data_IF_058027549466
#
_entry.id   IF_058027549466
#
_cell.length_a   1.000
_cell.length_b   1.000
_cell.length_c   1.000
_cell.angle_alpha   90.00
_cell.angle_beta   90.00
_cell.angle_gamma   90.00
#
_symmetry.space_group_name_H-M   'P 1'
#
loop_
_entity.id
_entity.type
_entity.pdbx_description
1 polymer ?
#
# COMPACT_ATOMS: atom_id res chain seq x y z
N UNK A 1 -10.16 -0.65 12.56
CA UNK A 1 -9.36 0.69 12.32
C UNK A 1 -9.69 0.47 10.96
N UNK A 2 -9.47 2.09 10.79
CA UNK A 2 -9.63 2.34 9.12
C UNK A 2 -8.26 2.28 8.59
N UNK A 3 -8.15 2.04 7.18
CA UNK A 3 -7.01 2.12 6.50
C UNK A 3 -5.70 3.03 6.30
N UNK A 4 -6.88 4.56 6.20
CA UNK A 4 -6.15 5.82 6.59
C UNK A 4 -5.78 5.73 8.20
N UNK A 5 -6.28 5.40 9.11
CA UNK A 5 -5.64 5.25 10.64
C UNK A 5 -4.33 4.12 10.65
N UNK A 6 -4.52 2.99 9.86
CA UNK A 6 -3.35 2.34 10.04
C UNK A 6 -2.38 3.04 9.08
N UNK A 7 -2.43 3.81 7.85
CA UNK A 7 -1.55 4.45 7.11
C UNK A 7 -0.71 5.32 7.79
N UNK A 8 -1.85 6.36 8.37
CA UNK A 8 -1.14 7.35 9.62
C UNK A 8 -0.37 7.09 10.80
N UNK A 9 -0.76 6.06 11.55
CA UNK A 9 0.18 4.97 12.42
C UNK A 9 1.24 4.64 11.85
N UNK A 10 1.44 4.19 10.29
CA UNK A 10 2.68 3.57 9.87
C UNK A 10 3.88 4.78 9.42
N UNK A 11 3.20 5.86 9.27
CA UNK A 11 4.09 7.22 8.79
C UNK A 11 4.50 7.76 10.22
N UNK A 12 3.84 7.73 10.92
CA UNK A 12 4.28 8.10 12.30
C UNK A 12 5.52 7.72 13.33
N UNK A 13 4.58 5.92 13.15
CA UNK A 13 5.82 5.77 13.54
C UNK A 13 7.28 5.09 12.79
N UNK A 14 7.43 5.45 11.64
CA UNK A 14 8.47 5.27 10.73
C UNK A 14 9.18 6.79 10.86
N UNK A 15 8.81 7.80 10.77
CA UNK A 15 8.91 8.97 10.90
C UNK A 15 9.54 9.78 12.21
N UNK A 16 9.03 9.13 13.54
CA UNK A 16 9.29 9.20 14.60
C UNK A 16 8.40 10.16 15.12
N UNK A 17 7.19 10.99 14.88
CA UNK A 17 6.43 12.17 15.36
C UNK A 17 4.72 11.72 14.97
N UNK A 18 3.96 12.23 15.22
CA UNK A 18 2.41 12.53 14.84
C UNK A 18 2.38 12.86 13.20
N UNK A 19 1.82 12.18 12.23
CA UNK A 19 1.05 12.94 10.84
C UNK A 19 -0.04 12.76 11.03
N UNK A 20 -0.85 13.79 10.57
CA UNK A 20 -2.19 14.20 10.22
C UNK A 20 -2.80 13.81 9.25
N UNK A 21 -4.01 13.04 9.16
CA UNK A 21 -4.58 13.41 7.62
C UNK A 21 -4.50 14.67 6.60
N UNK A 22 -4.06 15.85 7.19
CA UNK A 22 -4.12 17.05 6.56
C UNK A 22 -2.61 17.05 6.04
N UNK A 23 -1.47 16.73 6.54
CA UNK A 23 -0.56 16.59 6.18
C UNK A 23 0.34 15.43 4.80
N UNK A 24 -0.78 14.45 4.73
CA UNK A 24 -0.58 13.58 3.74
C UNK A 24 -1.61 13.49 2.78
N UNK A 25 -0.56 13.65 1.49
CA UNK A 25 -0.93 13.35 -0.07
C UNK A 25 -2.10 11.86 -0.08
N UNK A 26 -3.24 11.90 -0.37
CA UNK A 26 -4.12 10.37 -0.44
C UNK A 26 -4.64 10.52 -2.26
N UNK A 27 -4.01 9.28 -2.84
CA UNK A 27 -4.71 8.42 -3.99
C UNK A 27 -5.29 7.58 -3.76
N UNK A 28 -6.36 6.93 -5.01
CA UNK A 28 -6.53 5.94 -4.93
C UNK A 28 -6.90 5.40 -5.83
N UNK A 29 -6.56 3.88 -6.71
CA UNK A 29 -6.12 3.77 -8.29
C UNK A 29 -6.58 2.22 -8.33
N UNK A 30 -7.58 1.75 -9.32
CA UNK A 30 -7.44 0.86 -9.88
C UNK A 30 -6.95 0.29 -10.66
N UNK A 31 -6.14 -1.03 -10.11
CA UNK A 31 -4.60 -1.39 -11.90
C UNK A 31 -5.47 -3.06 -12.43
N UNK A 32 -4.66 -3.18 -13.65
CA UNK A 32 -4.49 -5.04 -13.21
C UNK A 32 -3.19 -5.09 -12.45
N UNK A 33 -3.27 -6.46 -12.27
CA UNK A 33 -2.40 -7.27 -11.78
C UNK A 33 -0.68 -7.12 -12.25
N UNK A 34 -0.88 -7.14 -13.69
CA UNK A 34 0.25 -6.80 -14.16
C UNK A 34 0.74 -5.49 -14.80
N UNK A 35 0.40 -4.45 -14.05
CA UNK A 35 0.49 -3.24 -13.81
C UNK A 35 1.00 -2.89 -12.97
N UNK A 36 0.84 -3.63 -11.97
CA UNK A 36 2.08 -3.25 -10.35
C UNK A 36 3.30 -3.60 -10.66
N UNK A 37 3.96 -2.97 -9.70
CA UNK A 37 5.71 -3.01 -9.72
C UNK A 37 5.70 -3.87 -9.55
N UNK A 38 6.24 -5.25 -9.22
CA UNK A 38 6.39 -6.25 -8.65
C UNK A 38 7.76 -6.46 -7.95
N UNK A 39 8.46 -5.43 -8.00
CA UNK A 39 9.89 -5.27 -7.40
C UNK A 39 9.22 -4.85 -5.93
N UNK A 40 8.41 -3.65 -5.98
CA UNK A 40 7.64 -3.53 -4.61
C UNK A 40 6.89 -4.03 -3.73
N UNK A 41 6.37 -5.41 -4.12
CA UNK A 41 5.75 -6.73 -3.66
C UNK A 41 6.51 -7.63 -2.90
N UNK A 42 6.29 -7.51 -1.96
CA UNK A 42 6.68 -8.98 -1.13
C UNK A 42 7.18 -10.40 -1.75
N UNK A 43 7.94 -11.23 -2.12
CA UNK A 43 7.79 -12.74 -2.78
C UNK A 43 7.15 -13.39 -2.88
N UNK A 44 6.55 -13.68 -1.35
CA UNK A 44 5.28 -14.11 -0.65
C UNK A 44 4.12 -14.23 -0.61
N UNK A 45 3.64 -12.52 -1.18
CA UNK A 45 2.70 -11.98 -1.57
C UNK A 45 2.52 -11.82 -3.22
N UNK A 46 3.45 -12.23 -4.12
CA UNK A 46 3.23 -12.05 -5.76
C UNK A 46 2.23 -12.82 -5.88
N UNK A 47 2.14 -14.57 -5.83
CA UNK A 47 1.35 -14.85 -6.36
C UNK A 47 0.05 -14.69 -5.50
N UNK A 48 -0.71 -13.57 -5.13
CA UNK A 48 -1.98 -13.48 -4.93
C UNK A 48 -2.47 -12.56 -5.97
N UNK A 49 -1.67 -11.90 -6.47
CA UNK A 49 -1.95 -10.72 -7.66
C UNK A 49 -2.17 -11.31 -8.97
N UNK A 50 -2.75 -11.82 -9.44
CA UNK A 50 -3.16 -12.02 -10.39
C UNK A 50 -2.82 -11.33 -11.99
N UNK A 51 -2.57 -11.64 -12.97
CA UNK A 51 -1.85 -10.75 -14.12
C UNK A 51 -3.40 -9.80 -14.46
N UNK A 52 -4.53 -10.35 -14.68
CA UNK A 52 -5.65 -10.10 -15.01
C UNK A 52 -6.87 -9.53 -13.82
N UNK A 53 -6.28 -9.77 -12.55
CA UNK A 53 -7.13 -9.62 -11.35
C UNK A 53 -7.18 -7.96 -11.31
N UNK A 54 -8.18 -7.59 -11.40
CA UNK A 54 -8.44 -5.76 -10.57
C UNK A 54 -7.72 -5.69 -8.98
N UNK A 55 -6.99 -4.79 -9.10
CA UNK A 55 -6.17 -4.39 -7.61
C UNK A 55 -6.80 -3.37 -6.86
N UNK A 56 -7.02 -2.98 -5.86
CA UNK A 56 -7.82 -1.44 -5.89
C UNK A 56 -6.35 -1.27 -4.77
N UNK A 57 -5.72 -0.22 -5.22
CA UNK A 57 -4.62 0.84 -4.72
C UNK A 57 -5.16 1.78 -3.66
N UNK A 58 -4.42 2.08 -3.00
CA UNK A 58 -4.44 3.58 -1.68
C UNK A 58 -2.70 3.57 -1.42
N UNK A 59 -2.18 4.77 -1.79
CA UNK A 59 -1.39 5.31 -1.52
C UNK A 59 -1.56 6.90 -0.87
N UNK A 60 -0.58 7.13 0.73
CA UNK A 60 -0.63 7.62 1.48
C UNK A 60 0.79 8.74 1.42
N UNK A 61 0.88 9.51 0.90
CA UNK A 61 2.66 10.03 0.71
C UNK A 61 2.66 11.34 1.82
N UNK A 62 3.93 10.65 2.42
CA UNK A 62 4.65 12.41 3.47
C UNK A 62 5.94 12.74 3.00
N UNK A 63 5.95 13.58 2.31
CA UNK A 63 6.91 14.13 1.15
C UNK A 63 7.46 12.65 0.49
N UNK A 64 9.26 11.99 0.71
CA UNK A 64 9.24 10.94 0.21
C UNK A 64 9.41 9.51 0.97
N UNK A 65 8.17 9.51 1.96
CA UNK A 65 7.77 8.76 2.24
C UNK A 65 6.18 8.30 2.23
N UNK A 66 6.05 6.82 1.90
CA UNK A 66 4.95 6.47 1.65
C UNK A 66 4.15 5.35 1.95
N UNK A 67 2.66 5.06 2.29
CA UNK A 67 2.18 4.15 2.68
C UNK A 67 1.19 3.33 1.24
N UNK A 68 1.05 2.21 0.66
CA UNK A 68 0.74 1.94 -0.35
C UNK A 68 -0.27 0.76 0.69
N UNK A 69 -1.52 -0.10 0.17
CA UNK A 69 -2.01 -0.77 0.06
C UNK A 69 -3.05 -0.89 -1.05
N UNK A 70 -2.43 -2.84 -1.13
CA UNK A 70 -2.80 -3.22 -2.68
C UNK A 70 -4.05 -4.01 -1.91
N UNK A 71 -5.51 -4.21 -2.35
CA UNK A 71 -6.65 -5.02 -2.52
C UNK A 71 -7.04 -5.70 -3.65
N UNK A 72 -6.44 -6.92 -3.51
CA UNK A 72 -7.00 -7.81 -5.08
C UNK A 72 -8.19 -7.93 -4.67
N UNK A 73 -8.92 -7.34 -5.99
CA UNK A 73 -10.88 -7.65 -6.08
C UNK A 73 -11.30 -8.88 -6.87
N UNK A 74 -12.49 -9.61 -6.42
CA UNK A 74 -12.79 -10.85 -6.89
C UNK A 74 -11.83 -11.43 -6.54
N UNK A 75 -11.21 -11.58 -5.48
CA UNK A 75 -10.72 -13.34 -5.25
C UNK A 75 -11.70 -14.14 -4.55
N UNK A 76 -11.67 -14.93 -4.56
CA UNK A 76 -12.24 -16.22 -3.42
C UNK A 76 -11.51 -16.57 -2.30
N UNK A 77 -9.97 -16.24 -2.49
CA UNK A 77 -9.92 -16.24 -0.86
C UNK A 77 -9.98 -15.04 0.23
N UNK A 78 -10.00 -14.90 1.54
CA UNK A 78 -10.43 -13.95 1.96
C UNK A 78 -9.83 -12.70 1.73
N UNK A 79 -10.28 -11.06 1.95
CA UNK A 79 -9.77 -10.09 1.51
C UNK A 79 -8.62 -9.92 1.82
N UNK A 80 -7.26 -10.07 0.82
CA UNK A 80 -6.14 -10.18 1.86
C UNK A 80 -5.30 -8.74 1.09
N UNK A 81 -5.28 -7.60 2.42
CA UNK A 81 -4.91 -6.56 1.73
C UNK A 81 -3.36 -6.26 2.49
N UNK A 82 -2.10 -6.37 0.94
CA UNK A 82 -1.07 -6.00 1.20
C UNK A 82 -0.80 -4.42 1.39
N UNK A 83 0.02 -4.08 2.47
CA UNK A 83 0.26 -3.04 3.06
C UNK A 83 1.63 -2.75 3.15
N UNK A 84 2.70 -1.74 2.58
CA UNK A 84 3.70 -1.67 2.33
C UNK A 84 4.23 -0.21 2.71
N UNK A 85 5.13 0.34 3.31
CA UNK A 85 6.05 1.34 3.28
C UNK A 85 7.42 1.51 3.05
N UNK A 86 6.91 2.25 2.10
CA UNK A 86 8.10 2.83 1.19
C UNK A 86 8.71 4.11 1.41
N UNK A 87 9.99 4.17 1.86
CA UNK A 87 11.15 5.44 1.41
C UNK A 87 11.81 5.59 0.10
N UNK A 88 11.91 6.60 -0.40
CA UNK A 88 12.69 7.14 -1.48
C UNK A 88 12.43 6.11 -2.33
N UNK A 89 11.46 4.84 -3.02
CA UNK A 89 10.55 4.47 -3.28
C UNK A 89 11.32 3.09 -3.27
N UNK A 90 12.33 2.96 -2.16
CA UNK A 90 12.34 1.87 -1.56
C UNK A 90 11.48 1.16 -0.30
N UNK A 91 10.73 -0.38 -1.06
CA UNK A 91 10.16 -1.13 0.45
C UNK A 91 10.72 -1.24 1.42
N UNK A 92 10.83 -0.72 3.10
CA UNK A 92 10.78 -0.90 3.91
C UNK A 92 10.80 -1.85 4.95
N UNK A 93 9.07 -2.07 4.90
CA UNK A 93 8.13 -2.54 5.90
C UNK A 93 7.39 -2.88 5.01
N UNK A 94 6.40 -4.22 5.51
CA UNK A 94 5.37 -4.25 4.61
C UNK A 94 4.83 -5.52 5.90
#
# INVERSE_FOLDING_TARGET
MSKEALALEWLSEHLGRPISIDDVGYESYVFEGDELDTSLIPPNYVSYFKPDQQVLTYLYAYGDTMVYLLEPLGSELPAMTLMGLLDDYELIRY
#
